data_IF_603256596550
#
_entry.id   IF_603256596550
#
_cell.length_a   1.000
_cell.length_b   1.000
_cell.length_c   1.000
_cell.angle_alpha   90.00
_cell.angle_beta   90.00
_cell.angle_gamma   90.00
#
_symmetry.space_group_name_H-M   'P 1'
#
loop_
_entity.id
_entity.type
_entity.pdbx_description
1 polymer ?
#
# COMPACT_ATOMS: atom_id res chain seq x y z
N UNK A 1 10.30 4.13 13.96
CA UNK A 1 9.23 3.23 13.79
C UNK A 1 8.63 4.28 12.82
N UNK A 2 8.22 3.23 11.46
CA UNK A 2 7.73 3.98 10.64
C UNK A 2 6.21 3.74 10.57
N UNK A 3 4.99 4.89 10.39
CA UNK A 3 3.65 4.23 10.46
C UNK A 3 3.14 5.06 9.31
N UNK A 4 2.16 3.95 8.25
CA UNK A 4 1.87 4.37 7.22
C UNK A 4 0.34 4.46 7.38
N UNK A 5 -0.63 5.22 7.23
CA UNK A 5 -1.86 5.01 7.31
C UNK A 5 -2.47 5.01 5.68
N UNK A 6 -4.06 5.06 6.01
CA UNK A 6 -4.74 5.06 4.30
C UNK A 6 -4.73 6.24 4.05
N UNK A 7 -5.04 7.32 4.84
CA UNK A 7 -5.12 8.44 4.42
C UNK A 7 -3.88 8.88 3.51
N UNK A 8 -2.61 8.75 4.17
CA UNK A 8 -1.27 9.24 3.32
C UNK A 8 -1.19 8.74 2.30
N UNK A 9 -1.85 8.03 1.47
CA UNK A 9 -2.04 7.42 0.39
C UNK A 9 -2.73 8.67 -0.51
N UNK A 10 -3.96 9.37 -0.22
CA UNK A 10 -4.80 9.95 -0.82
C UNK A 10 -4.21 12.01 -0.78
N UNK A 11 -3.01 11.95 -0.13
CA UNK A 11 -2.55 13.09 0.54
C UNK A 11 -1.26 13.67 -0.57
N UNK A 12 -1.25 14.91 -1.16
CA UNK A 12 0.35 14.87 -1.69
C UNK A 12 1.59 15.14 -0.45
N UNK A 13 2.33 14.05 -0.89
CA UNK A 13 3.62 13.71 0.27
C UNK A 13 3.45 13.19 1.65
N UNK A 14 1.97 12.47 1.38
CA UNK A 14 1.96 11.79 2.55
C UNK A 14 2.19 10.57 2.94
N UNK A 15 2.85 10.31 1.76
CA UNK A 15 3.69 8.89 1.94
C UNK A 15 5.23 9.34 2.48
N UNK A 16 5.56 9.12 3.66
CA UNK A 16 7.48 9.06 3.93
C UNK A 16 8.29 8.80 2.63
N UNK A 17 8.64 10.12 2.64
CA UNK A 17 10.19 10.09 1.85
C UNK A 17 10.88 9.35 2.18
N UNK A 18 11.50 8.99 3.17
CA UNK A 18 12.31 7.80 3.75
C UNK A 18 11.83 6.98 3.21
N UNK A 19 10.67 6.20 2.64
CA UNK A 19 10.41 4.82 2.81
C UNK A 19 10.02 4.84 0.75
N UNK A 20 10.45 5.85 0.75
CA UNK A 20 10.70 5.54 -0.58
C UNK A 20 12.57 5.10 -1.31
N UNK A 21 12.89 5.18 -0.18
CA UNK A 21 14.83 4.74 -0.50
C UNK A 21 14.98 3.65 -0.15
N UNK A 22 15.39 2.47 -1.01
CA UNK A 22 15.52 1.39 -1.10
C UNK A 22 16.64 0.80 0.23
N UNK A 23 17.66 1.56 0.51
CA UNK A 23 18.20 1.32 1.55
C UNK A 23 17.53 1.17 2.96
N UNK A 24 16.47 2.15 2.80
CA UNK A 24 16.02 2.18 4.29
C UNK A 24 15.09 1.05 4.24
N UNK A 25 14.21 0.90 3.23
CA UNK A 25 13.14 -0.63 3.16
C UNK A 25 14.07 -1.58 3.64
N UNK A 26 15.49 -2.05 2.78
CA UNK A 26 16.38 -3.11 3.17
C UNK A 26 16.02 -3.45 4.86
N UNK A 27 16.50 -2.57 5.11
CA UNK A 27 16.82 -2.34 6.74
C UNK A 27 15.52 -2.90 7.29
N UNK A 28 14.13 -2.59 6.99
CA UNK A 28 13.04 -2.97 8.02
C UNK A 28 12.07 -4.36 6.97
N UNK A 29 12.36 -4.62 6.13
CA UNK A 29 11.54 -5.75 5.18
C UNK A 29 11.90 -6.81 6.05
N UNK A 30 10.97 -7.29 6.01
CA UNK A 30 10.59 -8.65 6.92
C UNK A 30 11.11 -10.15 5.82
N UNK A 31 10.69 -9.48 4.47
CA UNK A 31 10.87 -11.03 3.27
C UNK A 31 11.38 -9.94 2.29
N UNK A 32 12.39 -10.78 1.00
CA UNK A 32 12.59 -10.26 -0.18
C UNK A 32 13.11 -11.16 -1.05
N UNK A 33 12.65 -10.32 -2.07
CA UNK A 33 12.75 -11.11 -3.59
C UNK A 33 13.60 -10.48 -4.35
N UNK A 34 14.67 -10.76 -4.25
CA UNK A 34 15.97 -10.21 -5.47
C UNK A 34 15.47 -10.10 -7.11
N UNK A 35 14.94 -11.38 -7.36
CA UNK A 35 14.46 -11.00 -8.60
C UNK A 35 13.23 -10.42 -8.75
N UNK A 36 12.05 -10.20 -8.71
CA UNK A 36 11.16 -8.91 -8.57
C UNK A 36 11.62 -7.38 -8.18
N UNK A 37 13.04 -7.32 -7.18
CA UNK A 37 13.29 -6.53 -6.35
C UNK A 37 11.85 -5.86 -5.58
N UNK A 38 11.54 -7.02 -4.75
CA UNK A 38 10.49 -6.84 -4.05
C UNK A 38 10.69 -6.79 -2.17
N UNK A 39 10.20 -6.08 -1.40
CA UNK A 39 10.72 -6.14 -0.32
C UNK A 39 9.57 -6.09 0.53
N UNK A 40 8.44 -6.90 1.50
CA UNK A 40 7.56 -6.76 2.15
C UNK A 40 8.25 -7.22 3.59
N UNK A 41 6.77 -6.29 4.33
CA UNK A 41 6.60 -6.09 5.67
C UNK A 41 5.49 -6.72 5.92
N UNK A 42 5.41 -7.21 6.97
CA UNK A 42 4.02 -7.81 7.73
C UNK A 42 4.01 -7.02 9.02
N UNK A 43 2.49 -6.89 8.59
CA UNK A 43 2.66 -5.94 9.46
C UNK A 43 0.79 -6.14 9.82
N UNK A 44 0.45 -6.36 11.26
CA UNK A 44 -0.48 -7.40 11.96
C UNK A 44 -1.31 -7.89 10.84
N UNK A 45 -2.43 -6.72 10.36
CA UNK A 45 -3.52 -7.96 9.52
C UNK A 45 -3.07 -7.64 7.98
N UNK A 46 -2.08 -6.49 7.65
CA UNK A 46 -1.75 -6.21 6.72
C UNK A 46 -0.05 -6.81 5.86
N UNK A 47 -0.31 -6.87 4.62
CA UNK A 47 0.93 -6.74 4.06
C UNK A 47 1.53 -5.46 3.39
N UNK A 48 2.74 -5.41 3.11
CA UNK A 48 3.16 -3.57 2.84
C UNK A 48 3.93 -4.40 1.76
N UNK A 49 4.10 -4.07 0.88
CA UNK A 49 5.08 -4.78 -0.51
C UNK A 49 5.69 -3.16 -0.89
N UNK A 50 6.75 -2.84 -1.38
CA UNK A 50 7.82 -2.15 -1.83
C UNK A 50 8.45 -2.46 -2.98
N UNK A 51 8.15 -1.85 -4.38
CA UNK A 51 8.38 -2.25 -5.38
C UNK A 51 9.62 -2.01 -6.05
N UNK A 52 11.15 -1.70 -6.39
CA UNK A 52 11.70 -1.01 -6.83
C UNK A 52 12.39 -1.46 -8.21
N UNK A 53 12.60 0.18 -9.06
CA UNK A 53 12.81 -0.48 -10.68
C UNK A 53 13.96 -0.56 -10.75
N UNK A 54 14.78 -0.88 -11.69
CA UNK A 54 16.64 -1.36 -11.51
C UNK A 54 17.25 0.10 -11.23
N UNK A 55 16.87 0.80 -11.73
CA UNK A 55 17.68 2.46 -10.77
C UNK A 55 17.24 2.32 -9.45
N UNK A 56 16.67 1.68 -9.01
CA UNK A 56 16.41 1.59 -7.50
C UNK A 56 15.46 2.59 -6.74
N UNK A 57 14.60 3.28 -7.76
CA UNK A 57 13.69 3.98 -7.59
C UNK A 57 12.24 2.70 -7.30
N UNK A 58 11.57 3.65 -6.38
CA UNK A 58 10.89 2.95 -6.18
C UNK A 58 9.43 2.77 -7.09
N UNK A 59 9.42 1.73 -7.59
CA UNK A 59 8.16 1.62 -8.38
C UNK A 59 6.71 1.84 -8.34
N UNK A 60 6.56 1.08 -7.12
CA UNK A 60 5.14 1.26 -6.10
C UNK A 60 5.39 1.07 -5.08
N UNK A 61 4.44 1.53 -4.38
CA UNK A 61 4.32 1.14 -2.36
C UNK A 61 2.87 0.53 -2.41
N UNK A 62 2.66 -0.81 -2.16
CA UNK A 62 1.31 -1.71 -2.27
C UNK A 62 0.50 -1.75 -0.60
N UNK A 63 -0.19 -2.00 -0.19
CA UNK A 63 -0.86 -2.13 0.77
C UNK A 63 -2.16 -3.06 0.82
N UNK A 64 -1.79 -4.55 1.09
CA UNK A 64 -3.32 -5.15 1.23
C UNK A 64 -3.81 -6.14 2.32
N UNK A 65 -4.71 -6.41 2.59
CA UNK A 65 -5.52 -6.73 3.98
C UNK A 65 -4.23 -8.67 3.51
N UNK A 66 -4.20 -9.23 4.95
CA UNK A 66 -3.11 -10.23 4.63
C UNK A 66 -3.65 -11.32 5.92
N UNK A 67 -3.92 -12.71 5.65
CA UNK A 67 -4.84 -13.45 6.58
C UNK A 67 -3.58 -14.31 6.76
N UNK A 68 -2.31 -14.32 6.93
CA UNK A 68 -1.39 -15.29 7.14
C UNK A 68 -0.43 -15.21 8.47
N UNK A 69 0.22 -15.94 9.19
CA UNK A 69 0.69 -16.74 9.98
C UNK A 69 0.43 -15.52 11.34
N UNK A 70 0.56 -16.17 12.75
CA UNK A 70 0.85 -15.28 13.78
C UNK A 70 0.89 -13.51 13.66
N UNK A 71 -0.07 -13.14 13.98
CA UNK A 71 -0.07 -11.20 14.26
C UNK A 71 1.28 -11.01 14.30
N UNK A 72 1.95 -10.69 13.39
CA UNK A 72 3.15 -10.46 13.59
C UNK A 72 3.28 -8.57 13.93
N UNK A 73 3.54 -8.37 14.61
CA UNK A 73 3.86 -6.68 14.55
C UNK A 73 5.34 -6.27 14.38
N UNK A 74 5.49 -5.71 13.13
CA UNK A 74 7.12 -5.68 12.57
C UNK A 74 7.28 -3.92 13.51
N UNK A 75 8.30 -4.05 14.23
CA UNK A 75 8.93 -3.11 15.13
C UNK A 75 9.50 -1.86 14.88
N UNK A 76 9.54 -2.17 12.93
CA UNK A 76 9.98 -1.10 12.39
C UNK A 76 9.11 -0.04 11.15
N UNK A 77 8.06 -0.93 10.90
CA UNK A 77 6.86 -0.58 10.38
C UNK A 77 5.49 -0.87 10.34
N UNK A 78 4.63 0.28 10.74
CA UNK A 78 3.17 -0.49 11.07
C UNK A 78 2.17 0.49 9.83
N UNK A 79 1.03 -0.16 10.00
CA UNK A 79 -0.02 0.22 8.82
C UNK A 79 -1.79 0.34 9.46
N UNK A 80 -1.71 1.69 9.08
CA UNK A 80 -2.79 2.31 9.99
C UNK A 80 -4.44 2.28 9.24
N UNK A 81 -5.11 1.49 9.09
CA UNK A 81 -5.97 1.96 8.12
C UNK A 81 -7.17 2.98 8.77
N UNK A 82 -6.89 4.16 9.09
CA UNK A 82 -7.67 4.93 9.45
C UNK A 82 -8.94 5.25 8.96
N UNK A 83 -9.23 5.50 7.74
CA UNK A 83 -10.11 5.30 7.02
C UNK A 83 -10.98 4.13 6.73
N UNK A 84 -10.74 3.23 7.21
CA UNK A 84 -11.25 1.66 7.00
C UNK A 84 -11.93 1.55 5.37
N UNK A 85 -10.54 1.81 4.76
CA UNK A 85 -10.90 1.68 3.30
C UNK A 85 -11.28 0.16 2.61
N UNK A 86 -10.12 -0.49 3.53
CA UNK A 86 -10.28 -2.06 3.06
C UNK A 86 -11.67 -2.48 3.12
N UNK A 87 -12.72 -1.66 3.94
CA UNK A 87 -13.69 -2.05 3.98
C UNK A 87 -15.15 -1.65 3.08
N UNK A 88 -14.44 -0.73 2.22
CA UNK A 88 -15.40 -0.34 1.40
C UNK A 88 -15.86 0.02 -0.22
N UNK A 89 -16.64 -0.56 -0.46
CA UNK A 89 -17.60 -0.52 -1.90
C UNK A 89 -16.90 0.75 -3.01
N UNK A 90 -16.91 -0.43 -4.13
CA UNK A 90 -16.36 -0.04 -5.33
C UNK A 90 -17.85 1.49 -5.51
N UNK A 91 -18.88 1.53 -5.48
CA UNK A 91 -19.65 2.73 -5.10
C UNK A 91 -19.91 3.47 -4.28
N UNK A 92 -19.21 3.31 -2.47
CA UNK A 92 -18.74 4.24 -1.76
C UNK A 92 -17.56 5.27 -2.02
N UNK A 93 -16.75 4.66 -2.98
CA UNK A 93 -15.19 5.29 -3.28
C UNK A 93 -16.06 5.97 -4.44
N UNK A 94 -16.78 5.89 -5.23
CA UNK A 94 -17.35 6.19 -6.24
C UNK A 94 -18.07 7.73 -5.79
N UNK A 95 -18.59 7.74 -5.53
CA UNK A 95 -19.49 8.37 -4.38
C UNK A 95 -18.55 9.43 -3.91
N UNK A 96 -17.60 8.74 -2.77
CA UNK A 96 -16.96 9.60 -2.23
C UNK A 96 -16.06 10.64 -2.96
N UNK A 97 -15.43 10.02 -4.04
CA UNK A 97 -14.10 10.79 -4.89
C UNK A 97 -14.72 11.37 -5.70
N UNK A 98 -16.06 11.04 -6.48
CA UNK A 98 -16.15 11.42 -7.80
C UNK A 98 -14.98 10.70 -8.81
N UNK A 99 -14.65 9.74 -8.80
CA UNK A 99 -14.42 9.20 -9.48
C UNK A 99 -14.94 7.76 -10.61
N UNK A 100 -14.30 7.46 -11.80
CA UNK A 100 -15.56 6.64 -12.40
C UNK A 100 -14.02 5.41 -12.23
N UNK A 101 -14.27 4.37 -11.97
CA UNK A 101 -13.55 3.14 -12.31
C UNK A 101 -12.94 2.56 -13.46
N UNK A 102 -11.94 2.42 -13.73
CA UNK A 102 -11.62 1.80 -15.26
C UNK A 102 -11.99 1.02 -15.86
N UNK A 103 -11.45 0.00 -16.73
CA UNK A 103 -12.12 -0.91 -17.03
C UNK A 103 -11.70 -2.29 -16.42
N UNK A 104 -10.47 -1.89 -15.98
CA UNK A 104 -9.92 -3.49 -14.89
C UNK A 104 -11.10 -3.05 -13.01
N UNK A 105 -11.94 -1.95 -13.02
CA UNK A 105 -12.85 -1.56 -11.86
C UNK A 105 -11.88 -0.99 -11.15
N UNK A 106 -10.60 -0.31 -11.46
CA UNK A 106 -9.80 0.49 -10.51
C UNK A 106 -9.63 1.36 -10.52
N UNK A 107 -9.94 2.57 -9.15
CA UNK A 107 -9.60 3.70 -9.27
C UNK A 107 -8.58 4.34 -8.78
N UNK A 108 -8.30 5.64 -9.53
CA UNK A 108 -7.07 6.51 -9.39
C UNK A 108 -7.23 7.77 -9.00
N UNK A 109 -6.51 8.13 -7.98
CA UNK A 109 -6.56 9.38 -7.22
C UNK A 109 -5.28 10.12 -6.52
N UNK A 110 -5.00 10.68 -7.21
CA UNK A 110 -3.69 11.66 -7.82
C UNK A 110 -3.13 10.12 -7.61
N UNK A 111 -1.56 10.25 -6.65
CA UNK A 111 -0.81 9.24 -6.84
C UNK A 111 -1.24 7.75 -6.38
N UNK A 112 -2.51 7.89 -5.66
CA UNK A 112 -3.15 6.76 -4.92
C UNK A 112 -3.89 5.82 -6.34
N UNK A 113 -3.91 4.38 -6.03
CA UNK A 113 -4.88 3.44 -6.86
C UNK A 113 -5.81 2.31 -5.93
N UNK A 114 -6.57 2.62 -6.42
CA UNK A 114 -7.43 1.70 -5.00
C UNK A 114 -7.74 0.59 -6.41
N UNK A 115 -7.44 -0.77 -6.25
CA UNK A 115 -8.16 -2.14 -6.82
C UNK A 115 -8.89 -2.38 -5.55
N UNK A 116 -9.44 -3.72 -6.50
CA UNK A 116 -11.37 -4.06 -6.23
C UNK A 116 -11.29 -5.65 -6.06
N UNK A 117 -11.58 -6.27 -5.58
CA UNK A 117 -11.69 -7.45 -5.43
C UNK A 117 -13.31 -8.29 -4.63
N UNK A 118 -14.26 -8.92 -4.75
CA UNK A 118 -14.98 -9.39 -4.53
C UNK A 118 -15.71 -8.27 -3.96
N UNK A 119 -16.20 -6.74 -4.74
CA UNK A 119 -16.80 -5.83 -4.78
C UNK A 119 -16.15 -4.70 -3.86
N UNK A 120 -15.06 -5.15 -2.39
CA UNK A 120 -14.87 -4.34 -1.86
C UNK A 120 -13.16 -3.75 -2.67
N UNK A 121 -12.75 -3.00 -1.97
CA UNK A 121 -11.23 -2.64 -1.63
C UNK A 121 -10.19 -3.39 -1.37
N UNK A 122 -9.15 -4.38 -1.99
CA UNK A 122 -8.95 -5.62 -2.36
C UNK A 122 -7.17 -4.75 -1.57
N UNK A 123 -6.52 -4.36 -2.32
CA UNK A 123 -5.02 -3.34 -2.79
C UNK A 123 -5.03 -1.94 -2.59
N UNK A 124 -4.34 -1.10 -2.30
CA UNK A 124 -4.38 0.54 -1.95
C UNK A 124 -3.03 0.45 -2.63
N UNK A 125 -2.23 0.81 -3.54
CA UNK A 125 -0.72 1.31 -4.35
C UNK A 125 -0.79 2.65 -4.32
N UNK A 126 0.09 3.45 -4.09
CA UNK A 126 0.85 4.76 -3.87
C UNK A 126 1.83 4.33 -5.30
N UNK A 127 1.38 4.81 -6.46
CA UNK A 127 2.38 5.07 -7.91
C UNK A 127 2.89 6.72 -7.89
N UNK A 128 4.49 6.65 -7.17
CA UNK A 128 5.06 8.04 -7.39
C UNK A 128 5.70 8.50 -8.40
#
# INVERSE_FOLDING_TARGET
>A
MYTIKSSDFFKKGGINTALTAIEVVKNIADDYSSEHRLYVIYALNYKIEFSFNENTSIHYLMVEKFIGKEKYLSPYCMFIDDMSIFDKTLSEIVATYKKEPNEYHNITIGDAVLCFDNGKVDSLYYLP
#
